data_IF_687361969429
#
_entry.id   IF_687361969429
#
_cell.length_a   1.000
_cell.length_b   1.000
_cell.length_c   1.000
_cell.angle_alpha   90.00
_cell.angle_beta   90.00
_cell.angle_gamma   90.00
#
_symmetry.space_group_name_H-M   'P 1'
#
loop_
_entity.id
_entity.type
_entity.pdbx_description
1 polymer ?
#
# COMPACT_ATOMS: atom_id res chain seq x y z
N UNK A 1 -2.95 76.30 -18.16
CA UNK A 1 -2.81 75.68 -17.75
C UNK A 1 -3.52 74.43 -17.19
N UNK A 2 -2.72 72.82 -17.86
CA UNK A 2 -3.55 71.98 -17.59
C UNK A 2 -3.21 70.99 -16.94
N UNK A 3 -3.30 70.73 -15.75
CA UNK A 3 -2.82 69.27 -14.45
C UNK A 3 -3.45 68.03 -15.59
N UNK A 4 -2.24 67.17 -16.18
CA UNK A 4 -2.10 66.06 -16.19
C UNK A 4 -2.32 65.16 -15.01
N UNK A 5 -3.13 64.40 -14.90
CA UNK A 5 -4.02 63.25 -13.58
C UNK A 5 -2.88 62.00 -14.67
N UNK A 6 -1.89 61.99 -13.92
CA UNK A 6 -1.57 60.51 -14.12
C UNK A 6 -2.22 59.27 -13.45
N UNK A 7 -2.90 58.43 -13.95
CA UNK A 7 -3.87 57.55 -13.19
C UNK A 7 -2.86 56.37 -13.31
N UNK A 8 -2.56 56.09 -12.38
CA UNK A 8 -1.36 54.84 -12.12
C UNK A 8 -2.29 53.84 -11.93
N UNK A 9 -2.61 52.65 -12.75
CA UNK A 9 -3.21 51.73 -13.10
C UNK A 9 -2.33 50.69 -12.07
N UNK A 10 -2.78 50.43 -10.45
CA UNK A 10 -1.97 49.20 -10.37
C UNK A 10 -2.65 47.85 -10.79
N UNK A 11 -1.88 47.03 -11.45
CA UNK A 11 -2.15 45.99 -11.92
C UNK A 11 -1.77 44.87 -10.51
N UNK A 12 -2.65 44.26 -9.98
CA UNK A 12 -2.40 43.75 -8.87
C UNK A 12 -2.04 42.11 -9.50
N UNK A 13 -0.90 41.65 -9.46
CA UNK A 13 -0.69 40.77 -10.12
C UNK A 13 -1.17 39.46 -8.58
N UNK A 14 -2.45 38.84 -8.80
CA UNK A 14 -2.98 37.94 -8.08
C UNK A 14 -1.83 36.64 -7.82
N UNK A 15 -1.26 36.22 -7.17
CA UNK A 15 -0.40 34.87 -7.06
C UNK A 15 -1.56 34.25 -6.51
N UNK A 16 -1.75 33.10 -7.68
CA UNK A 16 -2.68 32.01 -7.22
C UNK A 16 -1.88 30.94 -6.58
N UNK A 17 -1.43 30.89 -5.65
CA UNK A 17 -0.77 29.71 -5.10
C UNK A 17 -1.99 28.41 -5.24
N UNK A 18 -1.58 27.72 -6.22
CA UNK A 18 -2.07 26.47 -6.34
C UNK A 18 -0.96 25.41 -5.50
N UNK A 19 -1.77 25.42 -4.17
CA UNK A 19 -0.83 24.23 -3.25
C UNK A 19 -1.10 22.75 -4.43
N UNK A 20 -0.39 22.67 -4.93
CA UNK A 20 -0.57 20.97 -4.97
C UNK A 20 -0.47 20.11 -4.13
N UNK A 21 -1.41 20.48 -3.01
CA UNK A 21 -1.52 19.47 -1.78
C UNK A 21 -1.28 18.09 -2.97
N UNK A 22 -0.08 17.44 -1.99
CA UNK A 22 -0.43 15.82 -2.45
C UNK A 22 -1.56 15.02 -2.25
N UNK A 23 -2.46 14.69 -2.16
CA UNK A 23 -3.52 14.08 -2.43
C UNK A 23 -3.11 12.59 -2.24
N UNK A 24 -2.63 12.27 -0.86
CA UNK A 24 -2.64 10.56 -0.52
C UNK A 24 -4.34 10.02 -0.97
N UNK A 25 -4.04 9.54 -1.95
CA UNK A 25 -5.09 8.95 -2.40
C UNK A 25 -5.52 7.71 -0.88
N UNK A 26 -6.75 8.01 -0.58
CA UNK A 26 -7.47 6.90 0.47
C UNK A 26 -7.44 5.92 -0.87
N UNK A 27 -7.08 4.70 -0.39
CA UNK A 27 -6.83 3.40 -0.78
C UNK A 27 -5.59 2.76 -1.48
N UNK A 28 -4.60 3.54 -1.55
CA UNK A 28 -3.74 3.52 -2.29
C UNK A 28 -2.65 2.41 -1.18
N UNK A 29 -2.19 1.28 -1.59
CA UNK A 29 -1.57 0.33 -0.81
C UNK A 29 -0.09 1.02 -0.57
N UNK A 30 0.51 1.89 -0.59
CA UNK A 30 1.72 1.79 -0.41
C UNK A 30 2.60 0.37 -0.32
N UNK A 31 3.74 0.62 0.40
CA UNK A 31 4.31 -0.22 0.54
C UNK A 31 4.38 -1.07 1.87
N UNK A 32 3.72 -2.36 2.20
CA UNK A 32 3.87 -3.26 3.31
C UNK A 32 5.17 -4.19 3.17
N UNK A 33 5.51 -4.30 4.94
CA UNK A 33 6.22 -5.23 5.42
C UNK A 33 4.91 -6.15 6.43
N UNK A 34 5.11 -7.75 6.35
CA UNK A 34 4.34 -8.44 6.92
C UNK A 34 5.30 -9.15 7.42
N UNK A 35 4.48 -9.98 8.76
CA UNK A 35 5.64 -11.04 9.47
C UNK A 35 4.35 -11.50 10.45
N UNK A 36 4.50 -12.55 10.39
CA UNK A 36 3.97 -14.26 11.21
C UNK A 36 5.08 -14.79 12.03
N UNK A 37 4.38 -15.01 13.13
CA UNK A 37 5.45 -15.96 13.94
C UNK A 37 4.94 -17.35 14.15
N UNK A 38 4.35 -18.03 13.41
CA UNK A 38 3.86 -19.06 13.58
C UNK A 38 3.20 -19.69 12.61
N UNK A 39 3.14 -20.39 11.43
CA UNK A 39 5.17 -20.55 11.36
C UNK A 39 5.83 -18.79 11.33
N UNK A 40 6.68 -18.91 11.48
CA UNK A 40 7.37 -17.85 11.38
C UNK A 40 7.83 -17.22 9.76
N UNK A 41 6.98 -16.58 9.20
CA UNK A 41 7.06 -15.98 7.50
C UNK A 41 7.50 -14.63 7.92
N UNK A 42 7.88 -14.05 6.49
CA UNK A 42 7.59 -12.41 6.05
C UNK A 42 7.20 -12.59 4.49
N UNK A 43 7.00 -11.31 4.21
CA UNK A 43 6.33 -10.96 3.12
C UNK A 43 6.26 -8.89 2.73
N UNK A 44 6.39 -8.74 1.89
CA UNK A 44 6.87 -7.22 1.52
C UNK A 44 6.41 -6.89 0.14
N UNK A 45 5.34 -6.22 0.28
CA UNK A 45 5.45 -6.05 -1.50
C UNK A 45 4.17 -4.83 -1.45
N UNK A 46 4.23 -4.15 -2.74
CA UNK A 46 3.62 -3.21 -2.96
C UNK A 46 2.32 -3.51 -4.69
N UNK A 47 2.68 -2.34 -5.07
CA UNK A 47 1.24 -2.67 -6.22
C UNK A 47 1.76 -3.46 -7.26
N UNK A 48 3.00 -3.28 -7.62
CA UNK A 48 3.61 -4.36 -8.51
C UNK A 48 3.93 -5.33 -8.27
N UNK A 49 4.56 -5.94 -7.38
CA UNK A 49 4.95 -7.40 -7.29
C UNK A 49 5.49 -7.36 -5.37
N UNK A 50 5.74 -8.73 -5.28
CA UNK A 50 5.96 -8.93 -3.53
C UNK A 50 7.41 -9.86 -3.84
N UNK A 51 7.84 -10.17 -2.22
CA UNK A 51 8.51 -11.27 -2.19
C UNK A 51 8.22 -11.82 -0.58
N UNK A 52 7.58 -12.94 -0.70
CA UNK A 52 7.04 -14.00 0.45
C UNK A 52 8.81 -14.37 0.39
N UNK A 53 8.69 -14.68 1.65
CA UNK A 53 9.43 -15.47 2.80
C UNK A 53 8.89 -16.25 3.74
N UNK A 54 9.03 -18.17 2.94
CA UNK A 54 8.26 -19.05 4.25
C UNK A 54 10.28 -19.88 4.45
N UNK A 55 10.50 -20.53 3.70
CA UNK A 55 11.40 -21.17 3.77
C UNK A 55 12.76 -20.31 2.67
N UNK A 56 12.16 -20.13 1.54
CA UNK A 56 13.21 -19.06 0.66
C UNK A 56 12.00 -18.21 0.35
N UNK A 57 12.95 -16.87 -0.49
CA UNK A 57 12.25 -15.86 -0.62
C UNK A 57 12.18 -16.21 -2.04
N UNK A 58 10.68 -15.93 -2.28
CA UNK A 58 10.14 -15.90 -3.37
C UNK A 58 9.36 -14.88 -4.06
N UNK A 59 9.98 -14.18 -4.98
CA UNK A 59 9.53 -13.05 -5.83
C UNK A 59 8.23 -12.91 -6.97
N UNK A 60 7.26 -12.44 -6.60
CA UNK A 60 6.01 -12.85 -7.55
C UNK A 60 5.18 -11.55 -7.70
N UNK A 61 4.91 -11.41 -9.33
CA UNK A 61 4.36 -9.99 -9.50
C UNK A 61 2.90 -9.97 -9.25
N UNK A 62 2.73 -9.05 -9.31
CA UNK A 62 1.10 -8.87 -8.44
C UNK A 62 0.31 -8.73 -9.97
N UNK A 63 -0.76 -9.34 -10.05
CA UNK A 63 -1.56 -9.76 -10.94
C UNK A 63 -2.84 -8.91 -11.05
N UNK A 64 -3.17 -8.84 -9.94
CA UNK A 64 -4.81 -7.77 -9.51
C UNK A 64 -4.54 -7.29 -8.22
N UNK A 65 -4.77 -6.68 -7.83
CA UNK A 65 -5.75 -6.12 -6.74
C UNK A 65 -6.78 -5.77 -6.92
N UNK A 66 -7.61 -6.13 -6.05
CA UNK A 66 -9.31 -6.44 -5.82
C UNK A 66 -9.69 -5.81 -4.44
N UNK A 67 -10.55 -4.61 -4.21
CA UNK A 67 -11.27 -4.34 -3.10
C UNK A 67 -12.45 -4.95 -2.80
N UNK A 68 -12.93 -5.37 -1.52
CA UNK A 68 -13.99 -5.45 -1.39
C UNK A 68 -15.51 -4.60 -1.69
N UNK A 69 -15.87 -5.74 -2.30
CA UNK A 69 -17.54 -5.04 -2.76
C UNK A 69 -17.87 -3.90 -1.99
N UNK A 70 -18.13 -2.31 -2.51
CA UNK A 70 -18.42 -1.82 -2.00
C UNK A 70 -18.11 -0.62 -1.37
N UNK A 71 -16.36 -1.43 -0.88
CA UNK A 71 -15.40 -0.85 0.38
C UNK A 71 -14.22 -0.31 -0.36
N UNK A 72 -13.28 0.60 0.27
CA UNK A 72 -12.01 0.40 -0.07
C UNK A 72 -10.93 -0.59 0.62
N UNK A 73 -11.70 -1.31 1.57
CA UNK A 73 -10.94 -2.62 2.48
C UNK A 73 -11.94 -3.46 2.67
N UNK A 74 -12.21 -4.58 3.03
CA UNK A 74 -10.17 -5.58 2.65
C UNK A 74 -9.70 -5.43 1.11
N UNK A 75 -8.41 -5.33 1.17
CA UNK A 75 -7.76 -5.58 -0.33
C UNK A 75 -7.29 -7.23 -0.03
N UNK A 76 -7.66 -7.68 -1.48
CA UNK A 76 -7.23 -8.79 -2.09
C UNK A 76 -6.01 -8.84 -3.29
N UNK A 77 -4.06 -8.79 -2.68
CA UNK A 77 -3.71 -8.82 -3.83
C UNK A 77 -2.99 -10.73 -4.33
N UNK A 78 -3.32 -10.58 -5.85
CA UNK A 78 -3.28 -11.88 -5.93
C UNK A 78 -1.82 -11.69 -6.60
N UNK A 79 -0.99 -12.97 -6.60
CA UNK A 79 0.29 -13.08 -6.78
C UNK A 79 0.48 -14.67 -7.82
N UNK A 80 0.97 -14.40 -8.82
CA UNK A 80 1.61 -15.21 -9.51
C UNK A 80 2.60 -15.80 -10.08
N UNK A 81 3.60 -16.36 -9.86
CA UNK A 81 4.87 -16.89 -10.15
C UNK A 81 5.22 -17.93 -10.73
N UNK A 82 6.41 -18.28 -11.05
CA UNK A 82 6.40 -19.77 -11.89
C UNK A 82 5.39 -20.74 -11.47
N UNK A 83 5.69 -21.26 -10.52
CA UNK A 83 5.42 -22.22 -9.76
C UNK A 83 4.66 -21.94 -8.45
N UNK A 84 4.58 -20.66 -8.36
CA UNK A 84 3.99 -20.42 -6.81
C UNK A 84 2.70 -19.20 -6.65
N UNK A 85 2.02 -19.18 -6.21
CA UNK A 85 0.95 -18.37 -6.32
C UNK A 85 0.44 -17.82 -4.62
N UNK A 86 0.11 -16.76 -4.44
CA UNK A 86 -0.41 -16.09 -3.11
C UNK A 86 -1.22 -15.18 -3.36
N UNK A 87 -2.63 -14.99 -2.49
CA UNK A 87 -3.55 -14.35 -2.36
C UNK A 87 -3.07 -13.40 -0.97
N UNK A 88 -2.86 -12.19 -0.67
CA UNK A 88 -3.11 -11.07 0.51
C UNK A 88 -3.92 -10.80 0.48
N UNK A 89 -4.66 -10.51 1.95
CA UNK A 89 -5.92 -10.16 1.99
C UNK A 89 -5.60 -9.08 3.16
N UNK A 90 -5.40 -8.27 3.16
CA UNK A 90 -5.21 -7.02 3.94
C UNK A 90 -5.91 -6.17 4.30
N UNK A 91 -6.56 -6.14 5.67
CA UNK A 91 -7.20 -5.03 6.32
C UNK A 91 -6.40 -4.08 7.50
N UNK A 92 -6.86 -3.20 7.30
CA UNK A 92 -6.28 -1.98 8.23
C UNK A 92 -6.95 -2.01 9.21
N UNK A 93 -6.69 -2.79 10.49
CA UNK A 93 -6.61 -3.13 11.83
C UNK A 93 -5.71 -2.80 12.61
N UNK A 94 -5.69 -2.58 13.78
CA UNK A 94 -4.56 -2.89 14.93
C UNK A 94 -4.18 -4.21 15.09
N UNK A 95 -3.22 -4.77 15.12
CA UNK A 95 -2.39 -5.96 14.95
C UNK A 95 -1.65 -6.27 15.60
N UNK A 96 -1.37 -7.42 16.60
CA UNK A 96 -0.15 -7.21 17.81
C UNK A 96 0.10 -8.57 17.74
N UNK A 97 1.59 -8.78 17.37
CA UNK A 97 2.43 -9.83 17.42
C UNK A 97 3.26 -9.34 18.42
N UNK A 98 3.64 -10.58 19.41
CA UNK A 98 4.56 -10.42 20.41
C UNK A 98 4.64 -8.80 20.87
N UNK A 99 3.60 -8.07 21.67
CA UNK A 99 3.64 -7.10 21.59
C UNK A 99 3.79 -5.74 21.13
N UNK A 100 4.30 -6.27 19.89
CA UNK A 100 4.84 -5.42 18.74
C UNK A 100 3.04 -4.73 17.92
N UNK A 101 2.88 -3.15 17.83
CA UNK A 101 1.89 -2.81 17.19
C UNK A 101 2.48 -2.64 16.11
N UNK A 102 1.28 -3.09 14.72
CA UNK A 102 1.40 -3.12 13.48
C UNK A 102 -0.44 -2.53 13.13
N UNK A 103 -0.23 -1.76 12.05
CA UNK A 103 -1.48 -0.69 11.73
C UNK A 103 -2.22 -1.55 10.83
N UNK A 104 -1.73 -3.36 10.39
CA UNK A 104 -2.91 -4.07 9.28
C UNK A 104 -2.79 -5.21 10.07
N UNK A 105 -3.60 -6.06 9.35
CA UNK A 105 -3.77 -7.13 9.71
C UNK A 105 -3.96 -8.14 8.41
N UNK A 106 -3.02 -9.09 7.75
CA UNK A 106 -3.12 -10.13 6.60
C UNK A 106 -3.42 -11.18 7.28
N UNK A 107 -3.53 -11.83 5.84
CA UNK A 107 -4.48 -13.56 6.12
C UNK A 107 -3.30 -13.54 4.01
N UNK A 108 -2.56 -14.21 4.17
CA UNK A 108 -1.90 -15.21 2.97
C UNK A 108 -2.20 -16.47 2.70
N UNK A 109 -3.06 -16.53 1.56
CA UNK A 109 -2.89 -17.33 1.21
C UNK A 109 -1.84 -17.85 -0.24
N UNK A 110 -1.00 -18.92 0.26
CA UNK A 110 -0.33 -18.99 -0.98
C UNK A 110 0.02 -20.78 -0.92
N UNK A 111 0.10 -21.14 -2.55
CA UNK A 111 0.03 -22.81 -2.52
C UNK A 111 2.54 -22.41 -2.96
N UNK A 112 2.72 -23.71 -2.50
CA UNK A 112 3.95 -23.30 -2.98
C UNK A 112 3.97 -24.85 -3.05
N UNK A 113 4.34 -25.81 -3.86
CA UNK A 113 4.48 -27.26 -4.69
C UNK A 113 2.47 -27.68 -4.57
N UNK A 114 2.23 -28.88 -3.77
CA UNK A 114 1.06 -29.49 -3.82
C UNK A 114 -0.02 -28.99 -3.13
N UNK A 115 -0.01 -28.32 -2.07
CA UNK A 115 -0.62 -28.07 -0.47
C UNK A 115 -0.57 -26.69 -0.82
N UNK A 116 -2.09 -25.96 -0.69
CA UNK A 116 -2.21 -24.50 0.16
C UNK A 116 -1.77 -24.71 1.41
N UNK A 117 -1.26 -23.19 2.03
CA UNK A 117 -1.32 -23.04 3.24
C UNK A 117 -2.12 -21.52 3.68
N UNK A 118 -2.51 -21.19 4.68
CA UNK A 118 -2.60 -19.99 5.13
C UNK A 118 -1.92 -19.56 6.68
N UNK A 119 -1.33 -18.12 6.06
CA UNK A 119 -1.00 -17.98 6.89
C UNK A 119 -1.38 -16.55 7.60
N UNK A 120 -1.44 -16.24 8.57
CA UNK A 120 -1.90 -15.44 9.36
C UNK A 120 -0.49 -14.33 9.91
N UNK A 121 -0.84 -12.62 9.86
CA UNK A 121 0.05 -12.07 10.58
C UNK A 121 -0.44 -10.52 10.84
N UNK A 122 0.51 -9.72 10.50
CA UNK A 122 0.22 -8.65 11.00
C UNK A 122 1.23 -7.69 9.85
N UNK A 123 1.06 -6.12 9.61
CA UNK A 123 2.00 -5.57 8.84
C UNK A 123 2.06 -4.30 9.14
N UNK A 124 2.96 -3.98 8.50
CA UNK A 124 3.28 -2.47 8.69
C UNK A 124 3.33 -1.35 7.04
N UNK A 125 3.44 -0.60 7.33
CA UNK A 125 3.61 0.48 6.23
C UNK A 125 4.72 1.17 6.10
N UNK A 126 5.51 0.75 5.54
CA UNK A 126 6.64 1.83 5.06
C UNK A 126 6.70 2.60 3.96
N UNK A 127 7.85 3.67 4.38
CA UNK A 127 7.91 4.84 3.48
C UNK A 127 8.51 4.26 2.15
N UNK A 128 7.52 4.76 0.91
CA UNK A 128 8.55 4.16 0.00
C UNK A 128 10.14 4.95 0.07
N UNK A 129 10.96 4.71 -0.35
CA UNK A 129 12.31 4.85 -0.70
C UNK A 129 12.11 6.04 -1.34
#
# INVERSE_FOLDING_TARGET
MRRAVIIRTMIGCAFVATLAAGIARAGELGRLQCTGVLPAWQMEFEAKSGTLTTREAIEMPVMNITRAEGRDWPKALTFVGDRDTAIAIVTPQACMLNETAFDHHVLVLTQQDDQPILLTGCCVSVAPE
#
